data_IF_886560770214
#
_entry.id   IF_886560770214
#
_cell.length_a   1.000
_cell.length_b   1.000
_cell.length_c   1.000
_cell.angle_alpha   90.00
_cell.angle_beta   90.00
_cell.angle_gamma   90.00
#
_symmetry.space_group_name_H-M   'P 1'
#
loop_
_entity.id
_entity.type
_entity.pdbx_description
1 polymer ?
#
# COMPACT_ATOMS: atom_id res chain seq x y z
N UNK A 1 13.08 -52.26 -79.67
CA UNK A 1 13.76 -50.97 -78.69
C UNK A 1 14.22 -51.92 -78.00
N UNK A 2 15.39 -51.70 -77.94
CA UNK A 2 16.30 -52.53 -76.51
C UNK A 2 15.74 -53.09 -75.54
N UNK A 3 16.24 -54.48 -74.81
CA UNK A 3 17.18 -55.00 -75.28
C UNK A 3 18.84 -54.59 -74.28
N UNK A 4 19.22 -55.00 -73.58
CA UNK A 4 19.58 -56.33 -72.37
C UNK A 4 20.12 -55.67 -71.84
N UNK A 5 20.68 -56.89 -70.62
CA UNK A 5 20.57 -58.54 -70.43
C UNK A 5 20.58 -59.11 -69.10
N UNK A 6 21.04 -59.39 -68.30
CA UNK A 6 20.79 -59.92 -66.91
C UNK A 6 21.63 -59.86 -65.04
N UNK A 7 21.01 -60.19 -64.40
CA UNK A 7 21.46 -60.55 -63.01
C UNK A 7 23.02 -60.15 -62.89
N UNK A 8 23.37 -60.52 -61.65
CA UNK A 8 24.01 -61.31 -60.28
C UNK A 8 23.78 -61.30 -58.67
N UNK A 9 24.15 -62.33 -58.29
CA UNK A 9 23.21 -61.70 -56.44
C UNK A 9 24.40 -62.61 -55.30
N UNK A 10 24.79 -61.64 -54.80
CA UNK A 10 25.53 -62.15 -53.54
C UNK A 10 25.92 -60.99 -52.53
N UNK A 11 25.31 -60.82 -51.45
CA UNK A 11 25.69 -61.51 -49.52
C UNK A 11 26.86 -60.70 -49.20
N UNK A 12 26.16 -60.42 -48.14
CA UNK A 12 27.31 -60.88 -46.78
C UNK A 12 28.01 -58.99 -46.31
N UNK A 13 27.73 -58.67 -45.44
CA UNK A 13 28.19 -57.96 -44.12
C UNK A 13 28.56 -56.58 -43.84
N UNK A 14 28.68 -55.93 -42.78
CA UNK A 14 29.79 -55.77 -41.75
C UNK A 14 31.04 -55.55 -41.90
N UNK A 15 31.92 -54.75 -41.71
CA UNK A 15 32.53 -53.91 -40.64
C UNK A 15 33.32 -52.76 -40.97
N UNK A 16 33.50 -52.42 -39.39
CA UNK A 16 34.21 -50.80 -39.43
C UNK A 16 35.30 -50.52 -38.92
N UNK A 17 36.30 -49.40 -38.69
CA UNK A 17 37.26 -48.87 -38.30
C UNK A 17 38.47 -49.16 -39.04
N UNK A 18 39.90 -48.44 -39.25
CA UNK A 18 39.89 -46.64 -38.87
C UNK A 18 41.03 -46.14 -39.87
N UNK A 19 40.86 -45.01 -39.14
CA UNK A 19 42.66 -44.21 -38.92
C UNK A 19 42.84 -43.53 -40.28
N UNK A 20 42.94 -42.45 -40.66
CA UNK A 20 43.49 -41.28 -40.69
C UNK A 20 45.01 -41.38 -41.76
N UNK A 21 44.93 -40.25 -43.01
CA UNK A 21 46.13 -39.52 -43.14
C UNK A 21 45.57 -37.87 -43.15
N UNK A 22 47.07 -36.96 -42.57
CA UNK A 22 46.22 -36.26 -42.46
C UNK A 22 46.42 -35.03 -43.86
N UNK A 23 45.37 -34.03 -43.46
CA UNK A 23 44.86 -32.64 -44.11
C UNK A 23 44.94 -31.93 -43.02
N UNK A 24 45.94 -31.18 -42.44
CA UNK A 24 45.91 -30.12 -41.48
C UNK A 24 45.80 -28.85 -42.04
N UNK A 25 44.38 -28.24 -42.60
CA UNK A 25 43.99 -27.36 -42.54
C UNK A 25 43.70 -26.59 -41.40
N UNK A 26 44.84 -25.70 -40.83
CA UNK A 26 44.35 -25.03 -39.30
C UNK A 26 43.67 -23.54 -39.76
N UNK A 27 42.14 -24.05 -40.08
CA UNK A 27 41.42 -22.92 -39.95
C UNK A 27 41.47 -22.57 -38.53
N UNK A 28 42.15 -20.87 -38.22
CA UNK A 28 42.04 -20.63 -37.28
C UNK A 28 40.97 -19.64 -37.20
N UNK A 29 40.00 -20.66 -35.85
CA UNK A 29 38.97 -19.87 -34.98
C UNK A 29 39.26 -18.76 -34.52
N UNK A 30 40.34 -17.80 -34.95
CA UNK A 30 40.38 -16.64 -34.59
C UNK A 30 39.24 -15.58 -35.20
N UNK A 31 38.45 -14.73 -34.44
CA UNK A 31 37.41 -13.76 -34.90
C UNK A 31 37.95 -13.18 -36.39
N UNK A 32 37.23 -12.84 -37.07
CA UNK A 32 37.39 -11.67 -38.45
C UNK A 32 37.60 -10.74 -37.70
N UNK A 33 39.09 -9.85 -37.52
CA UNK A 33 39.09 -8.44 -37.22
C UNK A 33 38.42 -7.89 -37.73
N UNK A 34 37.73 -7.66 -38.68
CA UNK A 34 36.79 -6.70 -39.45
C UNK A 34 35.22 -6.82 -39.23
N UNK A 35 34.85 -8.09 -38.26
CA UNK A 35 33.63 -8.46 -37.88
C UNK A 35 32.82 -7.05 -37.21
N UNK A 36 31.50 -6.53 -37.07
CA UNK A 36 31.43 -5.32 -36.47
C UNK A 36 30.58 -6.28 -35.31
N UNK A 37 30.97 -6.01 -33.93
CA UNK A 37 30.63 -6.68 -32.66
C UNK A 37 29.36 -5.40 -32.11
N UNK A 38 28.31 -6.35 -31.48
CA UNK A 38 27.50 -5.45 -30.29
C UNK A 38 27.71 -5.51 -29.39
N UNK A 39 28.03 -5.00 -28.17
CA UNK A 39 27.63 -5.53 -26.59
C UNK A 39 26.67 -4.55 -26.31
N UNK A 40 25.18 -5.52 -25.35
CA UNK A 40 24.76 -4.63 -24.42
C UNK A 40 24.72 -5.34 -23.15
N UNK A 41 23.75 -4.77 -22.07
CA UNK A 41 23.36 -5.39 -20.88
C UNK A 41 21.96 -5.08 -20.76
N UNK A 42 21.52 -6.32 -19.58
CA UNK A 42 19.80 -5.93 -19.29
C UNK A 42 20.04 -4.71 -18.28
N UNK A 43 18.67 -3.83 -18.49
CA UNK A 43 18.84 -2.47 -17.61
C UNK A 43 17.68 -3.46 -16.37
N UNK A 44 17.99 -3.17 -15.18
CA UNK A 44 16.87 -3.58 -13.80
C UNK A 44 17.06 -2.22 -12.79
N UNK A 45 15.78 -1.85 -12.45
CA UNK A 45 16.16 -0.82 -11.54
C UNK A 45 14.13 -1.01 -10.87
N UNK A 46 14.93 -0.55 -9.49
CA UNK A 46 13.37 -0.22 -8.55
C UNK A 46 13.62 1.15 -8.17
N UNK A 47 12.26 1.85 -8.56
CA UNK A 47 11.71 2.97 -8.04
C UNK A 47 10.59 3.16 -7.58
N UNK A 48 10.68 4.37 -7.02
CA UNK A 48 8.81 4.79 -6.12
C UNK A 48 7.96 4.90 -7.23
N UNK A 49 6.93 4.61 -7.14
CA UNK A 49 5.65 5.24 -8.11
C UNK A 49 5.37 6.50 -8.27
N UNK A 50 4.03 7.02 -9.20
CA UNK A 50 3.95 8.08 -9.28
C UNK A 50 5.02 9.01 -9.29
N UNK A 51 5.91 8.78 -10.31
CA UNK A 51 7.09 9.40 -10.58
C UNK A 51 6.67 10.64 -11.84
N UNK A 52 7.43 12.09 -12.18
CA UNK A 52 7.32 12.99 -12.98
C UNK A 52 7.36 12.39 -14.31
N UNK A 53 6.31 13.04 -15.38
CA UNK A 53 6.65 12.95 -16.46
C UNK A 53 8.07 13.62 -17.12
N UNK A 54 9.24 12.83 -17.85
CA UNK A 54 10.66 13.53 -17.95
C UNK A 54 11.67 12.40 -16.86
N UNK A 55 11.04 11.93 -15.90
CA UNK A 55 11.90 11.52 -14.89
C UNK A 55 13.01 10.79 -15.17
N UNK A 56 14.00 10.71 -14.78
CA UNK A 56 15.22 9.99 -15.39
C UNK A 56 14.93 8.58 -14.26
N UNK A 57 14.95 7.50 -15.65
CA UNK A 57 14.81 6.00 -15.45
C UNK A 57 16.23 5.18 -14.66
N UNK A 58 17.04 5.47 -15.83
CA UNK A 58 18.48 5.23 -16.42
C UNK A 58 19.27 5.44 -17.51
N UNK A 59 20.35 4.24 -17.94
CA UNK A 59 20.69 4.19 -19.02
C UNK A 59 21.17 2.51 -19.25
N UNK A 60 20.36 2.41 -20.14
CA UNK A 60 20.90 1.11 -21.19
C UNK A 60 22.19 1.08 -21.62
N UNK A 61 23.04 0.11 -21.11
CA UNK A 61 24.57 0.31 -21.66
C UNK A 61 24.31 0.11 -23.26
N UNK A 62 25.22 0.14 -24.02
CA UNK A 62 25.28 -0.53 -25.23
C UNK A 62 27.27 0.24 -25.35
N UNK A 63 27.60 -0.72 -26.33
CA UNK A 63 28.60 -0.41 -27.11
C UNK A 63 29.42 -1.38 -28.25
N UNK A 64 29.93 -0.40 -29.23
CA UNK A 64 30.18 -1.76 -30.75
C UNK A 64 32.34 -1.22 -30.63
N UNK A 65 32.87 -2.24 -31.28
CA UNK A 65 34.24 -1.90 -32.04
C UNK A 65 34.63 -1.21 -32.71
N UNK A 66 33.31 -0.31 -34.04
CA UNK A 66 33.36 0.69 -34.45
C UNK A 66 32.50 1.40 -34.72
N UNK A 67 32.27 2.87 -34.23
CA UNK A 67 32.18 3.96 -34.55
C UNK A 67 30.87 3.93 -32.85
N UNK A 68 29.52 4.15 -33.23
CA UNK A 68 28.18 4.15 -32.05
C UNK A 68 27.38 3.31 -32.53
N UNK A 69 27.07 3.10 -30.65
CA UNK A 69 25.58 2.24 -31.15
C UNK A 69 24.52 2.80 -31.35
N UNK A 70 22.88 2.78 -31.48
CA UNK A 70 21.76 3.45 -31.65
C UNK A 70 20.87 2.92 -30.80
N UNK A 71 20.07 3.51 -30.00
CA UNK A 71 19.23 2.32 -29.23
C UNK A 71 17.89 2.78 -30.12
N UNK A 72 16.73 2.31 -29.73
CA UNK A 72 15.05 1.73 -29.94
C UNK A 72 14.62 0.85 -28.79
N UNK A 73 13.41 1.20 -28.55
CA UNK A 73 12.77 0.31 -28.10
C UNK A 73 12.22 -0.56 -28.83
N UNK A 74 11.43 -1.72 -28.90
CA UNK A 74 11.00 -2.83 -29.92
C UNK A 74 9.80 -3.07 -29.21
N UNK A 75 9.91 -3.55 -28.25
CA UNK A 75 8.66 -4.03 -27.38
C UNK A 75 8.19 -3.40 -25.96
N UNK A 76 7.14 -3.31 -25.43
CA UNK A 76 7.06 -2.49 -23.98
C UNK A 76 5.88 -2.80 -23.49
N UNK A 77 5.65 -2.85 -21.77
CA UNK A 77 4.27 -3.52 -21.10
C UNK A 77 4.41 -2.64 -19.85
N UNK A 78 3.76 -1.87 -19.66
CA UNK A 78 2.28 -0.86 -20.55
C UNK A 78 2.99 -0.68 -21.39
N UNK A 79 2.49 -0.65 -23.00
CA UNK A 79 3.05 0.60 -24.10
C UNK A 79 2.99 2.13 -23.93
N UNK A 80 3.52 2.42 -24.05
CA UNK A 80 3.85 4.24 -23.69
C UNK A 80 4.34 4.41 -22.30
N UNK A 81 4.75 3.57 -21.51
CA UNK A 81 5.18 3.89 -19.82
C UNK A 81 6.98 4.79 -20.53
N UNK A 82 7.89 4.64 -20.89
CA UNK A 82 8.96 5.36 -20.57
C UNK A 82 9.26 5.15 -22.12
N UNK A 83 10.31 6.29 -22.37
CA UNK A 83 10.99 6.99 -23.60
C UNK A 83 12.49 6.58 -23.31
N UNK A 84 13.18 5.83 -24.68
CA UNK A 84 14.87 6.31 -24.53
C UNK A 84 15.07 7.45 -25.66
N UNK A 85 16.63 7.87 -25.01
CA UNK A 85 17.15 8.74 -26.12
C UNK A 85 17.86 7.57 -26.65
N UNK A 86 17.70 8.20 -28.41
CA UNK A 86 18.25 6.99 -29.37
C UNK A 86 19.95 7.22 -29.50
N UNK A 87 20.44 8.31 -29.03
CA UNK A 87 22.19 8.05 -28.67
C UNK A 87 22.93 8.00 -27.83
N UNK A 88 22.28 8.37 -26.82
CA UNK A 88 22.48 8.14 -25.35
C UNK A 88 22.10 6.41 -24.78
N UNK A 89 21.06 5.84 -24.88
CA UNK A 89 20.77 4.91 -24.16
C UNK A 89 19.54 5.86 -23.11
N UNK A 90 19.62 6.71 -22.75
CA UNK A 90 19.02 7.26 -21.27
C UNK A 90 17.62 6.97 -21.26
N UNK A 91 16.95 6.40 -20.28
CA UNK A 91 15.61 6.31 -20.29
C UNK A 91 14.72 6.94 -19.54
N UNK A 92 13.27 7.72 -19.86
CA UNK A 92 12.84 8.53 -19.15
C UNK A 92 11.54 8.07 -19.43
N UNK A 93 10.74 8.22 -17.98
CA UNK A 93 9.13 8.20 -18.23
C UNK A 93 8.45 9.18 -19.40
N UNK A 94 7.91 8.88 -19.86
CA UNK A 94 7.59 8.98 -21.51
C UNK A 94 5.56 9.47 -20.62
N UNK A 95 5.00 8.44 -19.96
CA UNK A 95 3.64 8.45 -19.02
C UNK A 95 3.74 8.07 -18.05
N UNK A 96 3.38 9.00 -16.53
CA UNK A 96 3.75 9.18 -15.20
C UNK A 96 2.42 7.60 -15.26
N UNK A 97 0.71 7.95 -15.84
CA UNK A 97 0.03 7.55 -15.74
C UNK A 97 -0.16 5.89 -15.59
N UNK A 98 1.34 5.27 -15.57
CA UNK A 98 1.47 3.85 -16.35
C UNK A 98 2.36 3.28 -15.21
N UNK A 99 2.65 4.29 -14.22
CA UNK A 99 3.91 3.60 -12.94
C UNK A 99 3.01 4.12 -11.70
N UNK A 100 2.11 3.22 -11.40
CA UNK A 100 1.04 2.59 -10.59
C UNK A 100 1.25 1.12 -10.04
N UNK A 101 1.39 1.05 -8.99
CA UNK A 101 1.24 -0.24 -8.45
C UNK A 101 0.34 -1.41 -8.40
N UNK A 102 -0.90 -0.74 -8.39
CA UNK A 102 -1.81 -1.19 -7.99
C UNK A 102 -2.22 -2.29 -10.17
N UNK A 103 -1.96 -1.31 -10.74
CA UNK A 103 -2.06 -1.71 -12.41
C UNK A 103 -1.18 -2.34 -12.68
N UNK A 104 0.29 -1.94 -12.71
CA UNK A 104 1.80 -2.25 -13.23
C UNK A 104 2.33 -1.85 -12.23
N UNK A 105 2.76 -3.42 -10.88
CA UNK A 105 3.96 -2.77 -10.10
C UNK A 105 5.17 -3.22 -10.98
N UNK A 106 5.16 -3.82 -12.21
CA UNK A 106 6.43 -4.24 -12.87
C UNK A 106 6.29 -4.12 -14.71
N UNK A 107 6.62 -2.52 -14.60
CA UNK A 107 7.02 -2.37 -16.22
C UNK A 107 8.21 -2.85 -16.72
N UNK A 108 7.87 -3.73 -18.39
CA UNK A 108 9.04 -3.92 -18.93
C UNK A 108 8.88 -3.78 -20.38
N UNK A 109 10.08 -4.61 -21.23
CA UNK A 109 10.04 -3.42 -22.19
C UNK A 109 11.90 -4.14 -22.97
N UNK A 110 11.62 -4.24 -24.05
CA UNK A 110 12.64 -4.71 -25.22
C UNK A 110 13.41 -3.41 -25.97
N UNK A 111 14.95 -3.43 -25.44
CA UNK A 111 15.57 -2.40 -26.31
C UNK A 111 16.52 -3.12 -27.05
N UNK A 112 16.55 -2.65 -28.17
CA UNK A 112 17.61 -3.06 -29.34
C UNK A 112 18.96 -1.59 -29.48
N UNK A 113 19.80 -2.61 -28.91
CA UNK A 113 21.32 -1.57 -29.32
C UNK A 113 21.43 -1.88 -30.47
N UNK A 114 21.73 -1.15 -31.42
CA UNK A 114 22.14 -1.48 -33.06
C UNK A 114 23.42 -0.85 -33.34
N UNK A 115 24.62 -1.06 -34.01
CA UNK A 115 25.17 -0.60 -35.27
C UNK A 115 25.25 -0.97 -36.39
N UNK A 116 24.67 -0.19 -37.44
CA UNK A 116 24.34 -0.47 -38.62
C UNK A 116 23.02 -1.59 -38.67
N UNK A 117 23.58 -3.37 -39.42
CA UNK A 117 22.66 -4.34 -39.64
C UNK A 117 22.89 -4.87 -37.79
N UNK A 118 24.02 -5.07 -37.34
CA UNK A 118 24.60 -5.92 -35.80
C UNK A 118 23.23 -5.19 -35.34
N UNK A 119 22.65 -5.91 -34.33
CA UNK A 119 22.35 -5.52 -33.49
C UNK A 119 22.17 -6.57 -32.08
N UNK A 120 22.26 -6.53 -30.85
CA UNK A 120 21.85 -6.88 -29.52
C UNK A 120 20.37 -6.44 -29.28
N UNK A 121 19.76 -7.16 -28.27
CA UNK A 121 18.60 -6.90 -27.08
C UNK A 121 18.66 -6.93 -26.14
N UNK A 122 18.83 -5.60 -25.20
CA UNK A 122 18.75 -5.44 -24.09
C UNK A 122 17.35 -5.38 -23.41
N UNK A 123 16.94 -6.50 -22.39
CA UNK A 123 15.57 -6.61 -21.52
C UNK A 123 15.72 -5.11 -20.13
N UNK A 124 14.54 -4.60 -20.13
CA UNK A 124 14.27 -3.38 -19.60
C UNK A 124 13.26 -3.78 -18.35
N UNK A 125 13.54 -3.60 -17.13
CA UNK A 125 12.41 -4.14 -15.99
C UNK A 125 12.31 -3.22 -14.33
N UNK A 126 11.86 -2.53 -14.72
CA UNK A 126 11.24 -1.29 -13.76
C UNK A 126 10.44 -1.88 -12.67
N UNK A 127 10.89 -2.32 -11.26
CA UNK A 127 10.08 -2.66 -10.13
C UNK A 127 9.68 -1.64 -9.51
N UNK A 128 8.56 -1.37 -8.99
CA UNK A 128 8.06 -0.36 -8.22
C UNK A 128 7.56 -0.67 -7.05
N UNK A 129 8.08 0.50 -6.04
CA UNK A 129 7.40 0.51 -4.74
C UNK A 129 6.12 0.55 -4.94
N UNK A 130 5.71 -0.21 -3.95
CA UNK A 130 4.06 0.81 -3.34
C UNK A 130 4.44 1.91 -2.20
N UNK A 131 3.62 3.16 -2.98
CA UNK A 131 3.76 3.91 -1.85
C UNK A 131 2.19 4.22 -1.28
N UNK A 132 1.68 3.39 -0.82
CA UNK A 132 0.11 3.66 0.12
C UNK A 132 -0.49 5.07 0.30
N UNK A 133 -0.72 5.42 -0.66
CA UNK A 133 -1.76 6.75 -1.25
C UNK A 133 -2.71 6.90 -0.03
N UNK A 134 -2.60 8.30 0.81
CA UNK A 134 -3.97 8.86 0.81
C UNK A 134 -4.98 8.62 0.05
N UNK A 135 -5.87 7.62 0.60
CA UNK A 135 -6.87 7.40 0.22
C UNK A 135 -8.24 8.44 0.73
N UNK A 136 -8.61 9.24 0.02
CA UNK A 136 -9.24 10.53 0.88
C UNK A 136 -10.62 10.46 0.72
N UNK A 137 -11.71 10.38 1.72
CA UNK A 137 -13.10 10.01 1.59
C UNK A 137 -13.20 12.26 2.00
N UNK A 138 -14.27 12.72 1.25
CA UNK A 138 -14.23 14.17 1.18
C UNK A 138 -15.24 14.90 2.09
N UNK A 139 -15.08 15.48 2.72
CA UNK A 139 -16.29 15.41 3.87
C UNK A 139 -17.33 14.34 4.75
N UNK A 140 -18.14 14.71 5.24
CA UNK A 140 -19.01 14.16 6.28
C UNK A 140 -19.60 13.22 5.93
N UNK A 141 -19.02 12.11 6.65
CA UNK A 141 -20.00 10.61 6.34
C UNK A 141 -20.45 10.17 7.92
N UNK A 142 -22.31 9.56 7.53
CA UNK A 142 -22.68 8.66 8.34
C UNK A 142 -23.03 7.55 8.29
N UNK A 143 -22.82 6.50 9.09
CA UNK A 143 -22.88 5.25 8.63
C UNK A 143 -23.87 4.27 9.65
N UNK A 144 -25.04 4.37 9.05
CA UNK A 144 -26.34 3.98 9.80
C UNK A 144 -26.18 2.79 10.41
N UNK A 145 -26.07 1.41 9.48
CA UNK A 145 -25.98 -0.11 9.61
C UNK A 145 -24.87 -0.10 9.36
N UNK A 146 -25.31 -1.73 9.82
CA UNK A 146 -23.52 -2.21 9.10
C UNK A 146 -23.16 -2.36 8.20
N UNK A 147 -24.01 -3.29 7.21
CA UNK A 147 -24.02 -2.80 5.74
C UNK A 147 -23.28 -1.63 5.39
N UNK A 148 -23.37 -0.38 5.83
CA UNK A 148 -23.05 1.12 5.67
C UNK A 148 -21.60 1.20 5.63
N UNK A 149 -21.21 0.46 6.94
CA UNK A 149 -19.95 0.38 7.61
C UNK A 149 -19.14 -0.21 7.06
N UNK A 150 -19.45 -1.41 6.40
CA UNK A 150 -19.09 -2.52 5.31
C UNK A 150 -18.54 -2.03 3.88
N UNK A 151 -19.51 -1.25 3.66
CA UNK A 151 -19.97 -0.66 1.87
C UNK A 151 -18.68 0.47 1.81
N UNK A 152 -18.57 1.15 3.00
CA UNK A 152 -17.80 2.45 3.04
C UNK A 152 -16.28 1.86 3.37
N UNK A 153 -16.39 0.76 4.72
CA UNK A 153 -14.64 0.07 4.38
C UNK A 153 -13.93 -0.97 3.50
N UNK A 154 -14.88 -1.18 2.30
CA UNK A 154 -14.67 -1.75 1.03
C UNK A 154 -13.72 -0.76 0.44
N UNK A 155 -14.10 0.51 0.55
CA UNK A 155 -13.22 0.87 -0.50
C UNK A 155 -12.06 1.66 0.05
N UNK A 156 -11.37 0.99 0.97
CA UNK A 156 -10.05 1.51 1.77
C UNK A 156 -9.78 2.94 1.89
N UNK A 157 -10.65 3.64 2.17
CA UNK A 157 -10.40 4.82 2.67
C UNK A 157 -9.46 4.96 3.91
N UNK A 158 -8.38 5.67 4.17
CA UNK A 158 -7.02 6.04 5.20
C UNK A 158 -7.75 7.21 5.88
N UNK A 159 -8.24 8.37 5.16
CA UNK A 159 -8.80 9.62 5.99
C UNK A 159 -10.13 10.61 5.38
N UNK A 160 -10.81 10.74 6.76
CA UNK A 160 -11.60 11.55 6.30
C UNK A 160 -11.55 13.09 6.76
N UNK A 161 -11.78 13.93 5.16
CA UNK A 161 -11.56 15.65 5.69
C UNK A 161 -13.12 16.32 6.55
N UNK A 162 -14.10 15.48 6.82
CA UNK A 162 -15.05 15.62 7.65
C UNK A 162 -15.08 14.71 8.89
N UNK A 163 -16.46 15.21 9.34
CA UNK A 163 -17.29 14.01 10.58
C UNK A 163 -17.47 12.86 9.91
N UNK A 164 -17.09 12.08 10.84
CA UNK A 164 -17.36 10.65 11.43
C UNK A 164 -18.77 10.23 12.09
N UNK A 165 -20.09 9.72 11.56
CA UNK A 165 -20.57 9.14 12.79
C UNK A 165 -21.41 7.91 12.56
N UNK A 166 -21.29 7.07 13.74
CA UNK A 166 -21.11 5.86 13.58
C UNK A 166 -22.13 5.57 14.22
N UNK A 167 -23.51 5.18 13.71
CA UNK A 167 -24.95 4.70 14.24
C UNK A 167 -25.61 6.20 14.18
N UNK A 168 -26.93 5.33 15.16
CA UNK A 168 -28.47 6.45 14.85
C UNK A 168 -28.24 7.82 15.69
N UNK A 169 -27.90 9.05 15.19
CA UNK A 169 -27.69 10.03 16.23
C UNK A 169 -28.96 10.44 15.78
N UNK A 170 -29.82 10.53 15.31
CA UNK A 170 -31.50 11.23 15.40
C UNK A 170 -32.46 10.75 16.28
N UNK A 171 -32.37 9.39 17.25
CA UNK A 171 -32.78 9.56 18.28
C UNK A 171 -34.09 8.09 17.53
N UNK A 172 -34.00 8.13 16.69
CA UNK A 172 -35.36 7.26 15.82
C UNK A 172 -35.42 5.65 16.43
N UNK A 173 -33.78 5.00 16.90
CA UNK A 173 -33.56 3.52 17.59
C UNK A 173 -31.95 3.60 17.31
N UNK A 174 -31.76 2.27 17.66
CA UNK A 174 -30.49 1.91 17.77
C UNK A 174 -29.80 1.18 16.38
N UNK A 175 -28.59 0.90 15.95
CA UNK A 175 -28.27 0.48 14.86
C UNK A 175 -28.17 -0.85 14.91
N UNK A 176 -28.02 -1.56 13.68
CA UNK A 176 -27.78 -3.06 13.73
C UNK A 176 -25.67 -3.21 13.74
N UNK A 177 -24.71 -2.21 13.85
CA UNK A 177 -23.43 -2.12 13.71
C UNK A 177 -23.49 -2.52 14.97
N UNK A 178 -22.09 -3.71 14.62
CA UNK A 178 -21.70 -4.47 15.81
C UNK A 178 -20.33 -4.60 15.54
N UNK A 179 -19.72 -4.20 14.19
CA UNK A 179 -18.56 -4.98 14.16
C UNK A 179 -17.48 -3.41 13.51
N UNK A 180 -16.51 -3.29 13.48
CA UNK A 180 -15.95 -1.75 12.53
C UNK A 180 -14.71 -2.23 11.86
N UNK A 181 -14.26 -3.68 11.93
CA UNK A 181 -13.19 -4.23 11.43
C UNK A 181 -13.24 -3.75 10.22
N UNK A 182 -13.96 -3.66 9.02
CA UNK A 182 -13.94 -3.05 7.76
C UNK A 182 -13.85 -1.56 7.67
N UNK A 183 -13.25 -0.79 8.90
CA UNK A 183 -12.46 0.73 8.99
C UNK A 183 -11.51 0.52 9.16
N UNK A 184 -10.72 -0.72 9.22
CA UNK A 184 -9.77 -0.66 9.84
C UNK A 184 -7.97 -0.23 8.81
N UNK A 185 -8.60 0.56 7.82
CA UNK A 185 -7.55 1.49 6.88
C UNK A 185 -7.77 2.99 7.52
N UNK A 186 -8.52 3.16 7.97
CA UNK A 186 -8.39 4.73 9.18
C UNK A 186 -7.49 5.07 9.58
N UNK A 187 -6.55 6.39 9.41
CA UNK A 187 -6.04 7.04 10.40
C UNK A 187 -6.11 8.22 10.79
N UNK A 188 -6.92 8.64 9.89
CA UNK A 188 -7.19 10.61 10.01
C UNK A 188 -8.56 10.55 10.08
N UNK A 189 -9.47 11.08 10.81
CA UNK A 189 -10.55 11.76 10.72
C UNK A 189 -10.33 13.54 11.39
N UNK A 190 -10.58 14.07 10.02
CA UNK A 190 -9.72 15.29 10.39
C UNK A 190 -10.75 16.60 11.15
N UNK A 191 -11.88 16.32 11.90
CA UNK A 191 -13.40 16.52 12.23
C UNK A 191 -13.51 15.86 13.24
N UNK A 192 -14.92 15.67 13.66
CA UNK A 192 -15.62 15.35 15.12
C UNK A 192 -15.97 13.94 14.52
N UNK A 193 -15.41 13.56 15.18
CA UNK A 193 -15.84 11.28 15.44
C UNK A 193 -16.77 11.32 16.54
N UNK A 194 -17.85 10.61 15.91
CA UNK A 194 -19.14 10.07 16.98
C UNK A 194 -19.39 8.17 16.73
N UNK A 195 -19.17 7.44 17.42
CA UNK A 195 -19.88 6.44 17.92
C UNK A 195 -20.87 6.37 18.70
N UNK A 196 -22.08 6.24 18.67
CA UNK A 196 -23.14 6.52 19.54
C UNK A 196 -24.60 5.62 18.71
N UNK A 197 -25.31 5.63 19.78
CA UNK A 197 -26.54 3.87 19.44
C UNK A 197 -26.55 3.28 18.79
N UNK A 198 -25.40 2.28 18.74
CA UNK A 198 -24.82 1.15 18.93
C UNK A 198 -25.35 -0.08 19.66
N UNK A 199 -26.53 -0.56 19.44
CA UNK A 199 -26.85 -1.38 21.15
C UNK A 199 -26.10 -2.51 20.73
N UNK A 200 -25.57 -3.19 19.80
CA UNK A 200 -24.94 -4.54 19.75
C UNK A 200 -22.78 -4.58 19.51
N UNK A 201 -22.70 -3.07 19.52
CA UNK A 201 -21.41 -3.09 19.44
C UNK A 201 -20.60 -3.00 20.94
N UNK A 202 -19.87 -4.04 20.46
CA UNK A 202 -18.84 -4.44 22.02
C UNK A 202 -17.37 -4.30 22.39
N UNK A 203 -16.71 -3.60 21.50
CA UNK A 203 -15.44 -2.85 21.22
C UNK A 203 -15.40 -2.12 19.95
N UNK A 204 -14.49 -1.30 20.06
CA UNK A 204 -13.94 -0.40 18.69
C UNK A 204 -12.92 -1.45 18.03
N UNK A 205 -12.81 -2.30 17.67
CA UNK A 205 -12.06 -3.47 17.30
C UNK A 205 -12.38 -3.00 15.60
N UNK A 206 -11.20 -2.62 15.30
CA UNK A 206 -11.35 -2.18 13.61
C UNK A 206 -10.94 -0.71 13.71
N UNK A 207 -10.47 0.18 14.50
CA UNK A 207 -10.21 1.40 14.42
C UNK A 207 -8.90 1.36 14.78
N UNK A 208 -7.51 0.77 14.69
CA UNK A 208 -6.40 0.58 15.85
C UNK A 208 -5.43 1.46 15.10
N UNK A 209 -5.31 1.89 14.05
CA UNK A 209 -4.95 2.83 12.96
C UNK A 209 -4.96 4.11 13.07
N UNK A 210 -6.34 4.85 13.67
CA UNK A 210 -6.95 6.16 14.09
C UNK A 210 -5.83 6.76 14.54
N UNK A 211 -4.85 7.31 14.54
CA UNK A 211 -3.93 7.86 15.31
C UNK A 211 -4.17 9.85 15.42
N UNK A 212 -4.90 10.73 14.37
CA UNK A 212 -5.45 11.73 14.18
C UNK A 212 -6.78 12.02 14.22
N UNK A 213 -7.91 12.73 15.06
CA UNK A 213 -8.74 13.63 15.35
C UNK A 213 -8.73 15.15 15.54
N UNK A 214 -9.31 15.53 14.60
CA UNK A 214 -9.24 17.06 14.13
C UNK A 214 -10.09 17.97 14.93
N UNK A 215 -11.45 17.00 15.96
CA UNK A 215 -12.54 17.52 16.52
C UNK A 215 -12.71 16.63 17.62
N UNK A 216 -14.17 16.62 18.25
CA UNK A 216 -14.73 16.32 19.18
C UNK A 216 -14.51 14.47 18.97
N UNK A 217 -14.58 13.66 20.00
CA UNK A 217 -14.79 12.11 20.44
C UNK A 217 -15.80 11.81 20.87
N UNK A 218 -16.77 11.28 20.66
CA UNK A 218 -18.15 11.17 21.17
C UNK A 218 -18.47 9.80 21.56
N UNK A 219 -18.72 9.39 22.53
CA UNK A 219 -19.24 7.86 22.84
C UNK A 219 -20.68 7.63 23.48
N UNK A 220 -21.82 7.49 22.71
CA UNK A 220 -23.13 7.97 22.88
C UNK A 220 -24.12 6.77 23.49
N UNK A 221 -24.32 6.39 24.27
CA UNK A 221 -25.84 5.25 24.24
C UNK A 221 -24.83 4.44 23.64
N UNK A 222 -23.51 3.10 23.49
CA UNK A 222 -23.38 2.22 23.10
C UNK A 222 -24.06 0.82 23.98
N UNK A 223 -24.54 0.54 24.30
CA UNK A 223 -25.46 0.07 25.99
C UNK A 223 -24.33 -1.33 26.08
N UNK A 224 -24.25 -1.98 24.64
CA UNK A 224 -22.89 -2.93 25.27
C UNK A 224 -21.63 -2.74 24.89
N UNK A 225 -21.16 -1.62 24.52
CA UNK A 225 -19.65 -1.35 24.53
C UNK A 225 -19.20 -1.93 25.69
N UNK A 226 -18.30 -2.77 25.66
CA UNK A 226 -17.20 -3.09 26.82
C UNK A 226 -16.06 -2.36 27.10
N UNK A 227 -15.25 -1.96 26.05
CA UNK A 227 -13.99 -1.64 26.01
C UNK A 227 -13.60 -0.85 24.10
N UNK A 228 -12.83 0.24 24.75
CA UNK A 228 -12.53 0.74 23.23
C UNK A 228 -10.85 0.78 23.01
N UNK A 229 -10.33 -0.51 22.77
CA UNK A 229 -9.40 -1.32 22.60
C UNK A 229 -8.35 0.25 21.18
N UNK A 230 -9.52 -0.44 20.30
CA UNK A 230 -8.90 0.53 18.89
C UNK A 230 -8.66 1.60 18.53
N UNK A 231 -8.27 2.16 20.03
CA UNK A 231 -8.32 3.94 20.06
C UNK A 231 -6.81 3.83 21.04
N UNK A 232 -6.06 2.74 20.77
CA UNK A 232 -4.55 3.13 21.42
C UNK A 232 -3.69 4.02 20.76
N UNK A 233 -3.72 4.83 19.74
CA UNK A 233 -2.82 6.07 19.18
C UNK A 233 -3.31 7.05 19.49
N UNK A 234 -4.50 7.76 20.31
CA UNK A 234 -4.60 8.65 20.34
C UNK A 234 -3.78 9.19 21.28
N UNK A 235 -3.28 10.64 21.39
CA UNK A 235 -2.00 11.28 21.88
C UNK A 235 -2.79 12.46 22.55
N UNK A 236 -4.08 13.28 21.58
CA UNK A 236 -4.46 14.67 22.05
C UNK A 236 -6.13 14.47 21.53
N UNK A 237 -6.86 15.38 21.91
CA UNK A 237 -8.02 15.49 21.29
C UNK A 237 -8.48 16.85 21.01
N UNK A 238 -8.71 17.53 20.10
CA UNK A 238 -8.56 18.97 19.62
C UNK A 238 -10.35 19.52 20.28
N UNK A 239 -10.72 18.80 20.36
CA UNK A 239 -12.31 19.17 20.59
C UNK A 239 -12.56 18.53 21.98
N UNK A 240 -13.82 18.23 22.01
CA UNK A 240 -14.37 17.69 23.72
C UNK A 240 -14.37 15.93 23.64
N UNK A 241 -14.47 15.52 24.71
CA UNK A 241 -14.24 14.01 24.94
C UNK A 241 -15.44 14.06 26.04
N UNK A 242 -16.46 13.25 25.09
CA UNK A 242 -17.69 13.12 25.87
C UNK A 242 -18.07 11.83 25.66
N UNK A 243 -18.11 11.00 27.17
CA UNK A 243 -18.56 9.49 27.25
C UNK A 243 -20.12 9.40 27.50
N UNK A 244 -20.76 9.28 27.22
CA UNK A 244 -22.41 9.14 27.70
C UNK A 244 -22.92 7.88 27.75
N UNK A 245 -23.47 7.43 29.03
CA UNK A 245 -24.68 6.55 28.83
C UNK A 245 -24.38 5.09 28.24
N UNK A 246 -22.76 5.08 28.62
CA UNK A 246 -22.48 3.58 27.90
C UNK A 246 -22.59 2.06 29.13
N UNK A 247 -23.30 1.76 29.03
CA UNK A 247 -23.72 0.94 30.06
C UNK A 247 -23.00 -0.23 30.68
N UNK A 248 -22.19 -1.15 29.77
CA UNK A 248 -21.62 -2.00 29.75
C UNK A 248 -20.02 -1.91 30.35
N UNK A 249 -19.66 -0.10 29.50
CA UNK A 249 -17.98 0.17 29.94
C UNK A 249 -17.52 0.04 30.62
N UNK A 250 -16.19 -0.32 31.38
CA UNK A 250 -15.52 -0.82 32.40
C UNK A 250 -14.65 0.06 33.02
N UNK A 251 -13.54 0.63 31.79
CA UNK A 251 -12.78 1.27 31.35
C UNK A 251 -12.33 1.61 29.61
N UNK A 252 -11.29 3.15 29.65
CA UNK A 252 -11.25 3.42 28.57
C UNK A 252 -9.79 3.12 28.63
N UNK A 253 -9.23 1.63 28.51
CA UNK A 253 -7.93 1.27 28.31
C UNK A 253 -7.07 1.81 27.15
N UNK A 254 -8.16 1.98 26.38
CA UNK A 254 -7.59 2.34 24.52
C UNK A 254 -7.60 3.74 24.70
N UNK A 255 -7.42 4.76 25.47
CA UNK A 255 -6.77 6.10 25.61
C UNK A 255 -6.11 6.32 26.50
N UNK A 256 -4.91 5.01 26.90
CA UNK A 256 -4.50 5.01 27.78
C UNK A 256 -2.89 6.13 27.61
N UNK A 257 -2.64 6.56 25.99
CA UNK A 257 -1.99 7.34 25.37
C UNK A 257 -2.22 9.10 25.43
N UNK A 258 -3.78 9.21 25.41
CA UNK A 258 -4.29 10.49 25.79
C UNK A 258 -3.15 11.68 26.68
N UNK A 259 -2.94 12.67 25.74
CA UNK A 259 -1.81 13.50 27.37
C UNK A 259 -2.77 14.67 27.04
N UNK A 260 -3.64 15.07 26.50
CA UNK A 260 -4.65 16.55 26.39
C UNK A 260 -5.79 16.51 25.54
N UNK A 261 -6.88 17.39 26.13
CA UNK A 261 -8.07 17.45 25.69
C UNK A 261 -8.21 19.35 25.68
N UNK A 262 -8.30 19.93 24.28
CA UNK A 262 -8.70 20.82 23.97
C UNK A 262 -10.07 21.43 24.32
N UNK A 263 -11.40 20.73 24.05
CA UNK A 263 -11.96 20.99 24.45
C UNK A 263 -12.68 20.79 26.42
N UNK A 264 -13.55 19.96 26.45
CA UNK A 264 -14.63 20.08 27.87
C UNK A 264 -13.96 18.21 27.97
N UNK A 265 -13.83 17.67 29.42
CA UNK A 265 -13.71 16.60 29.67
C UNK A 265 -15.15 15.82 29.77
N UNK A 266 -16.07 15.08 29.48
CA UNK A 266 -17.50 14.58 29.82
C UNK A 266 -16.94 13.06 30.21
N UNK A 267 -17.06 12.69 31.37
CA UNK A 267 -17.44 11.57 31.35
C UNK A 267 -19.18 10.91 32.34
N UNK A 268 -19.83 10.64 31.84
CA UNK A 268 -21.49 10.77 32.63
C UNK A 268 -22.38 9.49 32.03
N UNK A 269 -23.00 9.35 33.25
CA UNK A 269 -23.72 7.89 33.22
C UNK A 269 -23.04 6.44 32.50
N UNK A 270 -21.85 6.58 32.87
CA UNK A 270 -20.87 5.05 32.48
C UNK A 270 -21.05 4.50 34.29
N UNK A 271 -22.35 3.83 34.50
CA UNK A 271 -22.12 2.83 36.22
C UNK A 271 -21.35 2.10 36.20
N UNK A 272 -20.76 1.39 35.37
CA UNK A 272 -19.59 0.13 35.40
C UNK A 272 -18.66 0.52 35.10
N UNK A 273 -18.28 1.78 34.99
CA UNK A 273 -16.71 2.37 35.18
C UNK A 273 -16.28 2.47 35.85
N UNK A 274 -15.10 1.41 36.13
CA UNK A 274 -14.80 1.01 37.77
C UNK A 274 -13.04 1.32 37.93
N UNK A 275 -12.41 1.08 36.15
CA UNK A 275 -11.19 1.61 36.20
C UNK A 275 -10.80 2.96 35.10
N UNK A 276 -9.92 3.78 35.69
CA UNK A 276 -9.68 5.47 35.26
C UNK A 276 -8.06 5.15 35.06
N UNK A 277 -7.27 4.05 35.18
CA UNK A 277 -6.05 4.22 35.71
C UNK A 277 -5.07 4.88 34.09
N UNK A 278 -6.13 4.82 32.87
CA UNK A 278 -5.72 4.80 31.42
C UNK A 278 -5.84 6.68 32.06
N UNK A 279 -6.32 7.31 32.65
CA UNK A 279 -5.93 8.72 32.79
C UNK A 279 -4.99 8.93 33.27
N UNK A 280 -4.24 8.00 33.66
CA UNK A 280 -2.62 8.49 34.34
C UNK A 280 -1.54 9.22 33.53
N UNK A 281 -1.63 9.62 32.07
CA UNK A 281 -1.33 10.09 31.33
C UNK A 281 -1.94 11.42 30.63
N UNK A 282 -2.92 11.93 31.29
CA UNK A 282 -3.34 13.00 31.06
C UNK A 282 -3.08 14.41 31.69
N UNK A 283 -2.50 15.57 31.10
CA UNK A 283 -1.80 16.38 32.06
C UNK A 283 -2.52 17.55 31.80
N UNK A 284 -3.46 17.95 30.83
CA UNK A 284 -4.43 19.20 30.12
C UNK A 284 -6.00 19.01 29.85
N UNK A 285 -7.01 19.37 30.76
CA UNK A 285 -7.81 19.81 30.27
C UNK A 285 -8.04 21.28 29.61
N UNK A 286 -8.29 22.00 28.65
CA UNK A 286 -8.32 23.17 28.59
C UNK A 286 -9.72 23.68 29.29
N UNK A 287 -10.90 22.93 29.29
CA UNK A 287 -11.76 23.65 29.55
C UNK A 287 -12.38 22.61 30.44
N UNK A 288 -13.82 22.54 30.70
CA UNK A 288 -14.50 22.06 32.59
C UNK A 288 -14.17 20.30 32.26
N UNK A 289 -13.44 19.97 33.31
CA UNK A 289 -13.51 18.36 33.58
C UNK A 289 -15.01 17.60 34.51
N UNK A 290 -15.38 17.08 34.00
CA UNK A 290 -16.48 16.96 34.48
C UNK A 290 -16.57 14.85 34.77
N UNK A 291 -16.77 14.27 35.58
CA UNK A 291 -16.91 13.06 36.05
C UNK A 291 -18.28 12.95 36.74
N UNK A 292 -19.28 12.26 36.70
CA UNK A 292 -20.60 12.33 36.96
C UNK A 292 -21.83 11.23 36.96
N UNK A 293 -22.11 10.68 37.64
CA UNK A 293 -23.22 9.18 37.80
C UNK A 293 -22.79 8.04 36.98
N UNK A 294 -21.16 8.19 37.59
CA UNK A 294 -20.10 6.64 37.01
C UNK A 294 -19.63 6.24 38.75
N UNK A 295 -21.09 5.66 39.07
CA UNK A 295 -20.85 5.10 40.57
C UNK A 295 -20.10 3.94 41.03
N UNK A 296 -19.41 3.34 40.46
CA UNK A 296 -18.06 2.48 40.45
C UNK A 296 -16.87 2.83 40.29
N UNK A 297 -16.06 4.02 40.43
CA UNK A 297 -15.60 4.57 40.00
C UNK A 297 -15.22 4.88 41.59
N UNK A 298 -14.46 4.19 42.09
CA UNK A 298 -13.79 4.31 43.69
C UNK A 298 -12.13 4.98 44.11
N UNK A 299 -11.36 4.64 42.91
CA UNK A 299 -9.93 5.41 43.36
C UNK A 299 -10.38 6.14 42.00
N UNK A 300 -9.62 7.24 42.61
CA UNK A 300 -8.97 8.88 41.27
C UNK A 300 -7.80 9.16 41.32
N UNK A 301 -6.76 8.43 42.18
CA UNK A 301 -5.27 8.29 41.95
C UNK A 301 -4.97 8.72 40.40
N UNK A 302 -5.59 8.58 39.50
CA UNK A 302 -4.45 8.20 38.21
C UNK A 302 -5.05 9.93 37.65
N UNK A 303 -5.53 10.76 38.47
CA UNK A 303 -5.90 12.11 38.29
C UNK A 303 -5.01 12.58 38.28
N UNK A 304 -4.12 12.17 39.35
CA UNK A 304 -2.02 13.27 39.92
C UNK A 304 -1.49 13.51 39.36
N UNK A 305 -1.63 13.27 38.00
CA UNK A 305 -0.57 14.09 37.18
C UNK A 305 -1.65 15.03 35.94
N UNK A 306 -2.89 15.66 36.52
CA UNK A 306 -3.36 16.57 35.81
C UNK A 306 -3.16 17.96 36.34
N UNK A 307 -2.77 18.72 35.66
CA UNK A 307 -1.97 20.29 35.88
C UNK A 307 -3.07 21.64 35.76
N UNK A 308 -3.94 21.22 34.43
CA UNK A 308 -5.13 22.31 33.91
C UNK A 308 -6.36 21.52 34.22
N UNK A 309 -6.90 22.45 34.46
CA UNK A 309 -8.40 22.40 34.93
C UNK A 309 -9.18 23.51 35.06
#
# INVERSE_FOLDING_TARGET
MKFSIKKLTLRVLLVFVAILLNSCSKDSDAPNPFEITVTTSDFSKTMDENPSNGQLIGIVSGSTNEGSVTFSITEQNPAGAFSIDPASGELKVANATLFDFEINPIITGTVKVANGAVSKNALVMITLNDLVEENVFEGNINLKSQDEVNSFGANNYTRITGALFIGIGDGTGYSDIHDLTPLSTLESIDNNFLIGFNENLISTTGLENISHLGGDLNFLNNTSLTNIVGLNHITSINGTLSIYNNQSLVSLDGLNQLSSVNGYFQLHLNPLMSNIDWLENLVSVEQDFTISSCYSITNIDALSNLTTV
#
